data_IF_484474905361
#
_entry.id   IF_484474905361
#
_cell.length_a   1.000
_cell.length_b   1.000
_cell.length_c   1.000
_cell.angle_alpha   90.00
_cell.angle_beta   90.00
_cell.angle_gamma   90.00
#
_symmetry.space_group_name_H-M   'P 1'
#
loop_
_entity.id
_entity.type
_entity.pdbx_description
1 polymer ?
#
# COMPACT_ATOMS: atom_id res chain seq x y z
N UNK A 1 -16.30 -24.45 -2.61
CA UNK A 1 -16.69 -25.37 -1.48
C UNK A 1 -16.28 -24.57 -0.05
N UNK A 2 -15.77 -23.14 0.04
CA UNK A 2 -15.80 -22.41 1.00
C UNK A 2 -16.70 -22.32 2.58
N UNK A 3 -16.36 -23.03 3.59
CA UNK A 3 -17.03 -22.99 4.92
C UNK A 3 -18.37 -24.26 4.54
N UNK A 4 -17.76 -25.02 4.10
CA UNK A 4 -18.75 -26.40 3.99
C UNK A 4 -18.74 -26.86 5.57
N UNK A 5 -19.14 -28.08 5.31
CA UNK A 5 -19.62 -29.20 6.34
C UNK A 5 -18.13 -29.63 7.06
N UNK A 6 -17.84 -30.22 5.98
CA UNK A 6 -15.95 -30.98 5.73
C UNK A 6 -15.31 -30.07 6.56
N UNK A 7 -14.99 -29.00 5.80
CA UNK A 7 -13.87 -27.81 6.18
C UNK A 7 -14.34 -27.33 7.80
N UNK A 8 -15.05 -27.30 8.56
CA UNK A 8 -15.70 -26.99 9.64
C UNK A 8 -15.70 -28.53 10.43
N UNK A 9 -16.18 -29.34 9.89
CA UNK A 9 -15.96 -30.55 10.61
C UNK A 9 -13.81 -30.95 10.84
N UNK A 10 -13.48 -30.73 10.04
CA UNK A 10 -12.13 -30.84 10.49
C UNK A 10 -11.22 -29.83 11.02
N UNK A 11 -11.42 -28.63 11.01
CA UNK A 11 -11.62 -27.61 12.14
C UNK A 11 -11.61 -27.83 13.43
N UNK A 12 -12.60 -28.26 13.53
CA UNK A 12 -13.61 -28.97 15.44
C UNK A 12 -12.59 -29.91 15.45
N UNK A 13 -12.23 -30.92 14.72
CA UNK A 13 -11.50 -31.99 15.49
C UNK A 13 -10.04 -31.85 15.83
N UNK A 14 -9.32 -31.05 14.73
CA UNK A 14 -8.42 -30.08 14.61
C UNK A 14 -8.06 -29.70 16.17
N UNK A 15 -9.27 -28.85 16.80
CA UNK A 15 -9.71 -28.36 18.09
C UNK A 15 -9.25 -29.49 18.76
N UNK A 16 -9.73 -30.30 19.29
CA UNK A 16 -9.99 -31.75 19.54
C UNK A 16 -8.40 -31.87 19.85
N UNK A 17 -8.07 -32.25 18.90
CA UNK A 17 -6.45 -32.48 18.77
C UNK A 17 -5.53 -31.79 19.11
N UNK A 18 -5.49 -30.29 19.44
CA UNK A 18 -4.89 -29.29 19.48
C UNK A 18 -5.12 -29.45 21.84
N UNK A 19 -6.14 -29.32 22.06
CA UNK A 19 -6.01 -29.63 23.41
C UNK A 19 -5.59 -30.96 23.89
N UNK A 20 -5.39 -32.30 22.99
CA UNK A 20 -4.92 -33.40 23.58
C UNK A 20 -3.44 -33.23 23.76
N UNK A 21 -2.88 -32.30 22.24
CA UNK A 21 -1.36 -32.24 22.17
C UNK A 21 -0.73 -31.28 23.52
N UNK A 22 -1.88 -30.26 23.97
CA UNK A 22 -1.76 -29.60 25.30
C UNK A 22 -1.43 -30.21 26.50
N UNK A 23 -1.94 -31.16 26.68
CA UNK A 23 -2.17 -31.85 27.41
C UNK A 23 -0.37 -33.08 27.78
N UNK A 24 -0.17 -32.99 26.55
CA UNK A 24 1.65 -33.19 26.21
C UNK A 24 3.06 -32.45 26.13
N UNK A 25 2.24 -31.02 26.61
CA UNK A 25 2.89 -29.81 26.42
C UNK A 25 3.51 -29.58 24.64
N UNK A 26 2.85 -30.17 24.17
CA UNK A 26 3.60 -29.83 22.67
C UNK A 26 2.70 -28.68 22.06
N UNK A 27 3.80 -27.24 21.88
CA UNK A 27 3.39 -26.52 21.02
C UNK A 27 2.50 -26.56 19.62
N UNK A 28 1.44 -25.90 19.47
CA UNK A 28 0.25 -26.15 18.28
C UNK A 28 0.25 -24.91 17.29
N UNK A 29 -0.04 -25.29 16.42
CA UNK A 29 -0.14 -24.00 15.61
C UNK A 29 -1.54 -24.91 14.55
N UNK A 30 -2.82 -23.74 14.33
CA UNK A 30 -4.04 -24.53 13.30
C UNK A 30 -3.48 -24.06 11.88
N UNK A 31 -3.51 -24.78 11.02
CA UNK A 31 -3.71 -24.80 9.58
C UNK A 31 -5.10 -24.27 9.47
N UNK A 32 -5.56 -23.51 8.66
CA UNK A 32 -6.70 -22.68 7.73
C UNK A 32 -6.69 -22.50 6.60
N UNK A 33 -7.80 -22.14 5.95
CA UNK A 33 -8.18 -22.24 4.33
C UNK A 33 -7.18 -21.45 3.53
N UNK A 34 -7.61 -22.08 2.43
CA UNK A 34 -7.15 -21.78 0.78
C UNK A 34 -7.91 -20.84 0.33
N UNK A 35 -9.06 -21.13 -0.17
CA UNK A 35 -10.07 -20.44 -1.23
C UNK A 35 -11.42 -20.00 -0.24
N UNK A 36 -11.57 -18.73 0.29
CA UNK A 36 -12.47 -18.00 0.70
C UNK A 36 -12.95 -16.78 0.20
N UNK A 37 -14.32 -16.33 -0.42
CA UNK A 37 -14.37 -15.07 -0.21
C UNK A 37 -14.83 -14.01 0.72
N UNK A 38 -14.31 -13.16 0.25
CA UNK A 38 -14.30 -11.84 0.99
C UNK A 38 -14.87 -12.07 2.49
N UNK A 39 -16.44 -12.00 1.91
CA UNK A 39 -18.02 -11.86 2.63
C UNK A 39 -17.85 -13.26 3.91
N UNK A 40 -16.96 -14.25 4.34
CA UNK A 40 -16.82 -15.31 4.60
C UNK A 40 -15.12 -15.24 5.08
N UNK A 41 -14.77 -13.96 5.29
CA UNK A 41 -13.59 -14.58 5.90
C UNK A 41 -13.73 -14.62 7.11
N UNK A 42 -14.29 -13.89 8.23
CA UNK A 42 -14.12 -13.29 9.58
C UNK A 42 -14.68 -14.80 10.37
N UNK A 43 -16.04 -15.37 9.75
CA UNK A 43 -16.60 -16.53 10.29
C UNK A 43 -15.08 -17.72 10.57
N UNK A 44 -14.51 -17.73 9.85
CA UNK A 44 -13.53 -18.72 9.80
C UNK A 44 -12.45 -18.47 11.11
N UNK A 45 -12.12 -17.01 11.55
CA UNK A 45 -11.36 -16.59 12.73
C UNK A 45 -12.24 -16.50 14.06
N UNK A 46 -13.20 -16.55 13.92
CA UNK A 46 -14.16 -16.55 14.65
C UNK A 46 -14.03 -18.15 15.07
N UNK A 47 -14.21 -19.06 14.37
CA UNK A 47 -14.45 -20.51 15.05
C UNK A 47 -13.43 -21.04 15.00
N UNK A 48 -12.46 -20.72 14.48
CA UNK A 48 -10.80 -20.66 14.82
C UNK A 48 -10.88 -21.08 16.35
N UNK A 49 -10.90 -19.71 16.56
CA UNK A 49 -10.80 -19.27 18.16
C UNK A 49 -11.59 -20.17 19.13
N UNK A 50 -13.01 -19.82 18.87
CA UNK A 50 -13.91 -20.58 19.51
C UNK A 50 -13.80 -22.20 20.01
N UNK A 51 -13.34 -22.92 18.47
CA UNK A 51 -13.09 -24.60 18.96
C UNK A 51 -11.68 -25.27 19.06
N UNK A 52 -10.51 -23.95 18.44
CA UNK A 52 -9.14 -24.53 18.93
C UNK A 52 -8.54 -24.02 19.77
N UNK A 53 -9.20 -22.89 20.41
CA UNK A 53 -8.83 -22.74 22.22
C UNK A 53 -8.08 -21.50 22.31
N UNK A 54 -7.59 -20.76 21.36
CA UNK A 54 -6.87 -19.33 20.61
C UNK A 54 -5.98 -19.83 20.64
N UNK A 55 -5.92 -21.24 20.19
CA UNK A 55 -4.51 -21.71 19.13
C UNK A 55 -3.75 -20.59 18.22
N UNK A 56 -1.97 -20.38 17.68
CA UNK A 56 -1.60 -19.42 17.02
C UNK A 56 -2.79 -20.08 15.43
N UNK A 57 -3.59 -18.78 14.63
CA UNK A 57 -4.12 -19.30 13.12
C UNK A 57 -2.85 -19.15 12.49
N UNK A 58 -2.73 -19.94 11.19
CA UNK A 58 -1.55 -19.58 10.63
C UNK A 58 -2.49 -20.46 8.94
N UNK A 59 -2.90 -19.68 7.67
CA UNK A 59 -3.51 -19.62 6.94
C UNK A 59 -3.03 -19.53 5.01
N UNK A 60 -3.43 -20.24 4.18
CA UNK A 60 -2.85 -19.91 3.16
C UNK A 60 -3.67 -19.09 2.71
N UNK A 61 -3.36 -17.70 2.42
CA UNK A 61 -4.04 -16.53 1.92
C UNK A 61 -5.26 -16.07 3.00
N UNK A 62 -6.60 -16.40 2.68
CA UNK A 62 -6.83 -16.85 1.56
C UNK A 62 -7.29 -16.58 0.28
N UNK A 63 -7.64 -16.99 -0.75
CA UNK A 63 -7.56 -16.65 -2.03
C UNK A 63 -9.14 -15.72 -1.78
N UNK A 64 -9.40 -14.95 -2.35
CA UNK A 64 -10.92 -14.11 -2.31
C UNK A 64 -11.66 -14.28 -3.41
N UNK A 65 -10.77 -14.76 -4.44
CA UNK A 65 -11.41 -14.58 -5.81
C UNK A 65 -10.92 -15.92 -6.60
N UNK A 66 -11.37 -17.27 -7.50
CA UNK A 66 -10.53 -17.92 -8.28
C UNK A 66 -10.06 -17.70 -10.10
N UNK A 67 -10.90 -16.47 -10.40
CA UNK A 67 -11.10 -15.77 -11.25
C UNK A 67 -9.19 -15.56 -12.09
N UNK A 68 -8.25 -15.13 -11.31
CA UNK A 68 -7.21 -14.83 -11.70
C UNK A 68 -6.05 -15.64 -11.73
N UNK A 69 -5.93 -16.81 -12.01
CA UNK A 69 -4.45 -17.21 -11.80
C UNK A 69 -3.17 -16.56 -12.43
N UNK A 70 -2.20 -16.78 -12.08
CA UNK A 70 -1.11 -16.06 -12.47
C UNK A 70 -1.32 -14.48 -11.47
N UNK A 71 -1.97 -14.30 -11.00
CA UNK A 71 -2.36 -13.38 -9.89
C UNK A 71 -2.56 -13.78 -9.01
N UNK A 72 -2.48 -14.92 -8.03
CA UNK A 72 -3.03 -15.11 -7.03
C UNK A 72 -2.40 -15.09 -5.98
N UNK A 73 -1.18 -14.04 -5.92
CA UNK A 73 -0.49 -13.23 -4.79
C UNK A 73 -1.37 -12.07 -4.47
N UNK A 74 -2.12 -11.63 -5.36
CA UNK A 74 -2.72 -10.71 -5.61
C UNK A 74 -4.07 -10.95 -4.48
N UNK A 75 -5.19 -11.93 -5.25
CA UNK A 75 -6.18 -12.52 -4.85
C UNK A 75 -6.30 -13.25 -3.20
N UNK A 76 -5.17 -13.57 -2.91
CA UNK A 76 -4.96 -13.66 -1.45
C UNK A 76 -4.50 -13.02 -0.63
N UNK A 77 -3.47 -12.01 -0.96
CA UNK A 77 -2.96 -10.95 0.03
C UNK A 77 -4.51 -9.90 0.25
N UNK A 78 -5.24 -9.86 -0.49
CA UNK A 78 -6.90 -9.11 -0.07
C UNK A 78 -7.12 -9.86 1.61
N UNK A 79 -7.50 -11.48 1.03
CA UNK A 79 -7.82 -12.13 1.95
C UNK A 79 -6.79 -12.48 3.01
N UNK A 80 -5.56 -12.41 3.08
CA UNK A 80 -4.67 -12.30 4.28
C UNK A 80 -4.45 -11.17 5.22
N UNK A 81 -4.68 -10.26 4.41
CA UNK A 81 -4.77 -8.56 5.49
C UNK A 81 -5.98 -8.92 5.69
N UNK A 82 -7.07 -9.14 5.66
CA UNK A 82 -8.49 -9.52 6.03
C UNK A 82 -8.46 -10.19 7.46
N UNK A 83 -7.97 -11.95 6.89
CA UNK A 83 -8.22 -12.74 8.47
C UNK A 83 -7.01 -12.47 9.20
N UNK A 84 -5.53 -11.98 9.01
CA UNK A 84 -4.93 -11.50 9.73
C UNK A 84 -5.29 -10.29 10.69
N UNK A 85 -6.28 -9.39 10.30
CA UNK A 85 -6.48 -8.11 10.84
C UNK A 85 -7.77 -9.06 11.89
N UNK A 86 -8.27 -9.86 11.94
CA UNK A 86 -9.19 -10.26 12.81
C UNK A 86 -8.83 -11.54 13.87
N UNK A 87 -7.40 -11.84 13.64
CA UNK A 87 -6.44 -12.73 14.61
C UNK A 87 -5.63 -13.65 14.08
N UNK A 88 -5.70 -13.86 12.73
CA UNK A 88 -4.55 -14.69 12.34
C UNK A 88 -3.11 -14.23 12.27
N UNK A 89 -2.67 -15.40 12.75
CA UNK A 89 -1.49 -15.08 13.68
C UNK A 89 0.09 -15.44 12.62
N UNK A 90 0.29 -16.32 11.85
CA UNK A 90 1.13 -16.63 10.65
C UNK A 90 0.28 -16.57 9.28
N UNK A 91 0.53 -15.78 8.28
CA UNK A 91 0.42 -16.12 7.26
C UNK A 91 1.17 -17.05 5.73
N UNK A 92 1.07 -18.10 5.45
CA UNK A 92 1.49 -18.47 4.19
C UNK A 92 1.96 -17.88 3.08
N UNK A 93 2.43 -17.44 2.01
CA UNK A 93 2.51 -16.75 1.01
C UNK A 93 1.69 -17.74 -0.29
N UNK A 94 1.14 -16.90 -1.19
CA UNK A 94 1.02 -17.49 -2.26
C UNK A 94 1.54 -16.72 -3.32
N UNK A 95 2.45 -17.55 -4.28
CA UNK A 95 3.22 -16.90 -5.51
C UNK A 95 2.10 -16.67 -6.38
N UNK A 96 3.03 -15.87 -7.78
CA UNK A 96 1.94 -15.04 -9.01
C UNK A 96 1.47 -16.71 -10.07
N UNK A 97 2.93 -17.73 -9.41
CA UNK A 97 2.66 -19.09 -10.45
C UNK A 97 1.84 -19.86 -9.60
N UNK A 98 1.33 -19.89 -8.48
CA UNK A 98 -0.19 -20.64 -7.66
C UNK A 98 -0.89 -21.07 -8.77
N UNK A 99 -1.19 -22.64 -9.09
CA UNK A 99 -2.13 -23.19 -9.57
C UNK A 99 -1.30 -23.08 -11.32
N UNK A 100 -0.50 -22.66 -11.17
CA UNK A 100 0.41 -22.67 -12.77
C UNK A 100 1.05 -23.39 -12.79
N UNK A 101 2.65 -23.79 -12.28
CA UNK A 101 3.35 -24.05 -11.94
C UNK A 101 4.40 -23.69 -10.82
N UNK A 102 5.75 -24.37 -10.27
CA UNK A 102 6.60 -24.10 -9.80
C UNK A 102 7.47 -22.17 -9.98
N UNK A 103 7.50 -21.74 -8.35
CA UNK A 103 7.84 -20.53 -9.01
C UNK A 103 9.22 -20.75 -9.10
N UNK A 104 9.80 -19.34 -9.37
CA UNK A 104 11.20 -19.21 -9.61
C UNK A 104 11.77 -18.10 -8.60
N UNK A 105 12.99 -17.66 -8.75
CA UNK A 105 13.19 -16.84 -7.43
C UNK A 105 12.59 -15.50 -7.63
N UNK A 106 12.50 -14.62 -8.63
CA UNK A 106 11.44 -13.28 -8.62
C UNK A 106 9.97 -13.52 -7.97
N UNK A 107 9.47 -14.95 -8.67
CA UNK A 107 7.99 -15.00 -8.26
C UNK A 107 7.84 -15.10 -6.44
N UNK A 108 9.24 -15.73 -6.10
CA UNK A 108 9.48 -15.63 -4.58
C UNK A 108 9.63 -14.60 -3.94
N UNK A 109 10.35 -13.83 -4.53
CA UNK A 109 10.15 -12.51 -4.04
C UNK A 109 8.99 -12.14 -3.97
N UNK A 110 8.61 -11.68 -5.68
CA UNK A 110 7.55 -11.25 -5.24
C UNK A 110 6.42 -11.25 -3.76
N UNK A 111 6.15 -12.99 -3.91
CA UNK A 111 5.30 -13.32 -3.13
C UNK A 111 5.30 -13.02 -1.36
N UNK A 112 6.75 -12.73 -1.36
CA UNK A 112 7.41 -12.55 -0.05
C UNK A 112 6.86 -11.20 0.13
N UNK A 113 7.53 -10.39 -0.86
CA UNK A 113 7.16 -8.85 -0.68
C UNK A 113 5.61 -8.41 -0.36
N UNK A 114 4.81 -9.25 -1.21
CA UNK A 114 3.23 -9.47 -1.16
C UNK A 114 2.52 -9.78 0.14
N UNK A 115 3.59 -10.77 0.93
CA UNK A 115 2.89 -11.44 2.16
C UNK A 115 3.31 -9.74 3.11
N UNK A 116 4.35 -9.59 3.14
CA UNK A 116 5.24 -9.02 3.82
C UNK A 116 3.84 -7.15 3.90
N UNK A 117 3.41 -6.86 3.31
CA UNK A 117 2.73 -5.93 3.13
C UNK A 117 1.16 -6.17 3.43
N UNK A 118 0.96 -7.43 3.28
CA UNK A 118 -0.57 -8.34 4.23
C UNK A 118 -0.65 -8.27 4.96
N UNK A 119 0.42 -8.54 5.74
CA UNK A 119 1.00 -8.87 7.29
C UNK A 119 1.28 -7.22 8.39
N UNK A 120 1.56 -6.18 7.16
CA UNK A 120 1.71 -4.98 7.63
C UNK A 120 0.68 -4.30 8.01
N UNK A 121 -0.12 -4.18 6.80
CA UNK A 121 -1.47 -3.84 6.99
C UNK A 121 -2.35 -4.42 7.77
N UNK A 122 -2.41 -5.23 8.07
CA UNK A 122 -3.43 -6.07 9.48
C UNK A 122 -2.49 -5.88 11.04
N UNK A 123 -1.42 -5.19 10.60
CA UNK A 123 -0.56 -4.34 12.06
C UNK A 123 -1.57 -3.79 12.31
N UNK A 124 -0.91 -2.28 11.31
CA UNK A 124 -1.85 -1.54 11.42
C UNK A 124 -3.48 -1.33 11.36
N UNK A 125 -4.29 -2.31 10.63
CA UNK A 125 -5.74 -2.43 11.55
C UNK A 125 -5.85 -2.88 12.62
N UNK A 126 -5.03 -3.70 12.91
CA UNK A 126 -5.09 -3.90 14.61
C UNK A 126 -4.50 -2.90 15.21
N UNK A 127 -4.01 -2.45 14.65
CA UNK A 127 -3.82 -1.11 16.24
C UNK A 127 -1.75 -1.14 16.65
N UNK A 128 -1.33 -2.30 16.50
CA UNK A 128 -0.34 -3.05 16.75
C UNK A 128 1.07 -2.02 17.08
N UNK A 129 1.28 -1.70 18.09
CA UNK A 129 2.69 -0.86 18.46
C UNK A 129 3.77 -1.19 17.74
N UNK A 130 3.83 0.73 16.89
CA UNK A 130 4.89 0.49 16.25
C UNK A 130 4.57 0.38 14.56
N UNK A 131 3.67 -0.04 14.63
CA UNK A 131 3.10 -0.43 13.31
C UNK A 131 3.03 1.05 12.00
N UNK A 132 2.40 2.09 13.02
CA UNK A 132 1.93 3.54 12.25
C UNK A 132 3.26 4.02 12.28
N UNK A 133 4.37 4.04 13.10
CA UNK A 133 5.68 4.65 12.60
C UNK A 133 6.09 4.79 11.39
N UNK A 134 6.58 3.43 11.10
CA UNK A 134 6.97 3.29 9.45
C UNK A 134 6.09 3.53 8.58
N UNK A 135 4.88 4.12 8.82
CA UNK A 135 4.15 5.00 7.66
C UNK A 135 4.21 5.87 7.53
N UNK A 136 4.31 6.48 8.98
CA UNK A 136 4.65 8.05 9.15
C UNK A 136 5.54 8.27 8.50
N UNK A 137 6.76 7.51 9.14
CA UNK A 137 8.16 7.81 8.60
C UNK A 137 8.84 7.94 7.07
N UNK A 138 7.62 6.73 6.27
CA UNK A 138 7.49 6.85 4.86
C UNK A 138 7.01 8.03 4.28
N UNK A 139 5.81 8.34 5.02
CA UNK A 139 4.83 9.62 4.54
C UNK A 139 5.91 10.93 4.80
N UNK A 140 6.42 11.14 5.83
CA UNK A 140 6.62 12.26 5.95
C UNK A 140 7.91 12.20 4.79
N UNK A 141 9.21 11.40 4.51
CA UNK A 141 9.60 11.48 3.70
C UNK A 141 9.61 11.42 2.02
N UNK A 142 7.90 11.46 2.11
CA UNK A 142 7.14 11.53 0.83
C UNK A 142 6.92 12.97 0.80
N UNK A 143 6.79 13.38 1.72
CA UNK A 143 5.96 14.72 1.76
C UNK A 143 7.67 16.02 1.71
N UNK A 144 8.03 15.63 1.94
CA UNK A 144 9.22 16.58 2.31
C UNK A 144 10.18 15.91 1.06
N UNK A 145 10.29 15.26 0.22
CA UNK A 145 11.04 15.04 -1.09
C UNK A 145 12.02 14.40 -1.23
N UNK A 146 12.20 13.84 0.59
CA UNK A 146 13.18 13.10 0.83
C UNK A 146 13.52 11.62 0.30
N UNK A 147 13.83 11.47 -1.42
CA UNK A 147 13.44 10.48 -2.00
C UNK A 147 14.36 9.07 -1.67
N UNK A 148 15.68 9.83 -1.38
CA UNK A 148 16.30 8.30 -1.14
C UNK A 148 15.91 7.50 0.58
N UNK A 149 15.37 8.59 1.31
CA UNK A 149 14.56 7.97 2.61
C UNK A 149 13.76 7.67 2.14
N UNK A 150 13.08 7.69 1.63
CA UNK A 150 11.38 7.30 0.67
C UNK A 150 11.75 5.30 0.26
N UNK A 151 12.95 6.14 -0.51
CA UNK A 151 13.32 4.18 -1.00
C UNK A 151 14.34 3.50 -0.14
N UNK A 152 14.91 3.63 0.67
CA UNK A 152 15.45 2.87 1.64
C UNK A 152 14.48 2.38 3.03
N UNK A 153 13.16 3.44 3.19
CA UNK A 153 12.00 2.93 3.86
C UNK A 153 10.83 2.14 3.20
N UNK A 154 10.87 1.72 2.30
CA UNK A 154 10.25 0.86 1.36
C UNK A 154 10.52 -0.70 1.87
N UNK A 155 9.45 -1.73 1.20
CA UNK A 155 9.37 -2.78 1.47
C UNK A 155 10.45 -3.16 0.50
N UNK A 156 10.58 -2.52 -0.72
CA UNK A 156 11.86 -3.38 -1.66
C UNK A 156 12.07 -2.02 -2.14
N UNK A 157 13.43 -1.61 -1.83
CA UNK A 157 14.12 -0.12 -1.51
C UNK A 157 14.71 -0.17 -3.66
N UNK A 158 14.94 -1.33 -3.78
CA UNK A 158 15.68 -1.44 -5.26
C UNK A 158 14.77 -1.11 -6.39
N UNK A 159 13.09 -1.98 -6.21
CA UNK A 159 12.10 -1.64 -7.47
C UNK A 159 11.61 -0.37 -6.74
N UNK A 160 11.54 0.41 -5.73
CA UNK A 160 11.06 1.38 -5.56
C UNK A 160 11.97 2.80 -6.28
N UNK A 161 13.23 2.57 -6.62
CA UNK A 161 14.05 3.31 -6.86
C UNK A 161 14.22 3.25 -8.44
N UNK A 162 14.18 2.15 -8.89
CA UNK A 162 14.15 1.62 -10.02
C UNK A 162 13.05 2.39 -10.99
N UNK A 163 11.74 2.24 -10.51
CA UNK A 163 10.56 2.68 -11.13
C UNK A 163 10.96 4.17 -11.17
N UNK A 164 11.36 4.76 -9.97
CA UNK A 164 11.40 6.73 -9.99
C UNK A 164 12.74 6.89 -11.20
N UNK A 165 13.78 6.10 -11.24
CA UNK A 165 14.61 6.53 -12.39
C UNK A 165 14.46 6.33 -13.57
N UNK A 166 13.07 5.14 -14.23
CA UNK A 166 12.94 4.87 -15.21
C UNK A 166 12.66 5.96 -15.91
N UNK A 167 12.35 7.26 -15.01
CA UNK A 167 11.71 8.76 -16.19
C UNK A 167 12.34 9.80 -15.12
N UNK A 168 13.20 9.80 -14.35
CA UNK A 168 14.22 10.80 -13.38
C UNK A 168 15.44 10.39 -13.00
N UNK A 169 16.17 9.91 -13.79
CA UNK A 169 17.58 8.81 -13.29
C UNK A 169 18.31 9.95 -13.06
N UNK A 170 18.33 11.36 -13.20
CA UNK A 170 19.42 11.86 -12.86
C UNK A 170 19.32 11.80 -11.07
N UNK A 171 20.33 12.49 -10.60
CA UNK A 171 20.73 12.57 -9.18
C UNK A 171 20.00 13.65 -8.55
N UNK A 172 20.06 14.68 -9.40
CA UNK A 172 19.64 15.96 -8.60
C UNK A 172 17.88 15.74 -8.48
N UNK A 173 17.19 14.49 -9.19
CA UNK A 173 15.62 14.24 -9.20
C UNK A 173 15.44 13.66 -7.83
N UNK A 174 16.74 13.28 -7.01
CA UNK A 174 16.31 12.64 -5.61
C UNK A 174 16.41 13.47 -4.77
N UNK A 175 16.72 15.19 -4.94
CA UNK A 175 16.27 16.23 -4.20
C UNK A 175 14.57 17.15 -4.69
N UNK A 176 14.40 16.41 -5.69
CA UNK A 176 13.73 17.53 -6.48
C UNK A 176 12.30 17.57 -5.90
N UNK A 177 11.23 18.91 -5.73
CA UNK A 177 10.21 18.57 -5.30
C UNK A 177 8.91 18.31 -6.37
N UNK A 178 9.20 17.30 -6.75
CA UNK A 178 8.13 16.41 -7.85
C UNK A 178 8.71 15.30 -8.30
N UNK A 179 7.95 14.16 -8.71
CA UNK A 179 7.90 13.41 -9.53
C UNK A 179 7.45 13.46 -11.06
N UNK A 180 8.06 12.45 -11.86
CA UNK A 180 7.39 12.47 -13.58
C UNK A 180 5.87 12.50 -13.51
N UNK A 181 5.20 12.18 -12.63
CA UNK A 181 3.23 12.07 -12.55
C UNK A 181 2.83 13.30 -12.64
N UNK A 182 2.81 14.37 -11.98
CA UNK A 182 2.99 15.11 -11.73
C UNK A 182 3.60 16.85 -12.77
N UNK A 183 5.05 16.47 -12.41
CA UNK A 183 5.91 17.41 -13.30
C UNK A 183 6.10 18.37 -12.30
N UNK A 184 7.46 19.49 -12.30
CA UNK A 184 7.19 20.16 -11.56
C UNK A 184 5.86 21.38 -11.09
N UNK A 185 5.00 21.34 -11.96
CA UNK A 185 4.02 22.57 -11.78
C UNK A 185 2.90 22.32 -11.29
N UNK A 186 2.65 20.97 -10.70
CA UNK A 186 1.51 20.47 -10.63
C UNK A 186 1.22 19.31 -9.46
N UNK A 187 2.64 19.49 -8.82
CA UNK A 187 2.78 18.45 -7.77
C UNK A 187 1.59 18.69 -6.40
N UNK A 188 1.08 18.40 -6.08
CA UNK A 188 -0.10 18.61 -5.50
C UNK A 188 0.91 18.76 -3.54
N UNK A 189 1.41 17.89 -3.48
CA UNK A 189 2.78 18.23 -2.46
C UNK A 189 3.64 19.59 -1.88
N UNK A 190 3.82 19.56 -3.43
CA UNK A 190 4.88 20.63 -3.18
C UNK A 190 3.74 21.80 -2.91
N UNK A 191 2.60 21.94 -3.80
CA UNK A 191 1.25 23.06 -3.75
C UNK A 191 1.45 23.46 -2.52
N UNK A 192 0.90 22.05 -1.50
CA UNK A 192 0.54 22.25 -0.02
C UNK A 192 1.47 22.82 0.72
N UNK A 193 3.29 22.42 0.25
CA UNK A 193 4.03 23.09 0.98
C UNK A 193 4.11 24.66 1.05
N UNK A 194 3.95 24.98 -0.35
CA UNK A 194 4.05 26.45 -1.15
C UNK A 194 3.04 27.21 0.45
N UNK A 195 1.55 26.80 -0.12
CA UNK A 195 0.44 27.35 0.87
C UNK A 195 1.05 27.07 1.98
N UNK A 196 1.19 26.25 3.01
CA UNK A 196 1.81 26.17 4.40
C UNK A 196 3.02 27.10 4.36
N UNK A 197 3.76 27.41 3.95
CA UNK A 197 4.85 28.17 3.92
C UNK A 197 4.43 29.85 3.60
N UNK A 198 3.98 30.20 2.87
CA UNK A 198 3.10 31.27 2.69
C UNK A 198 1.97 31.59 3.59
N UNK A 199 0.83 30.87 3.94
CA UNK A 199 -0.09 31.43 4.53
C UNK A 199 -0.37 30.68 5.64
N UNK A 200 0.35 29.58 6.50
CA UNK A 200 0.56 28.70 7.48
C UNK A 200 -0.11 29.89 8.94
N UNK A 201 0.65 30.68 9.11
CA UNK A 201 0.35 31.51 10.30
C UNK A 201 -0.87 32.57 10.42
N UNK A 202 -1.03 32.75 8.73
CA UNK A 202 -2.51 33.44 8.79
C UNK A 202 -3.97 32.65 8.82
N UNK A 203 -3.69 31.54 8.14
CA UNK A 203 -4.68 30.65 8.69
C UNK A 203 -4.85 30.21 10.05
N UNK A 204 -3.53 30.08 10.68
CA UNK A 204 -3.87 29.59 11.91
C UNK A 204 -4.58 30.31 12.99
N UNK A 205 -3.96 31.80 12.95
CA UNK A 205 -4.61 32.84 13.24
C UNK A 205 -6.23 33.11 12.83
N UNK A 206 -6.56 32.82 11.85
CA UNK A 206 -7.82 33.50 11.25
C UNK A 206 -8.72 32.07 11.90
N UNK A 207 -8.24 31.03 11.96
CA UNK A 207 -9.11 30.00 12.32
C UNK A 207 -9.13 29.08 13.27
N UNK A 208 -8.49 30.35 14.80
CA UNK A 208 -8.10 30.07 16.26
C UNK A 208 -7.44 28.45 16.21
N UNK A 209 -6.25 28.10 15.24
CA UNK A 209 -5.77 26.99 15.73
C UNK A 209 -4.36 27.26 16.14
N UNK A 210 -3.82 26.04 16.77
CA UNK A 210 -1.84 26.68 17.14
C UNK A 210 -1.71 26.75 15.60
N UNK A 211 -0.57 27.69 15.70
CA UNK A 211 0.59 27.92 14.41
C UNK A 211 1.03 26.58 14.70
N UNK A 212 0.89 25.97 13.31
CA UNK A 212 1.68 24.72 13.09
C UNK A 212 3.03 25.21 12.64
N UNK A 213 3.89 25.40 13.70
CA UNK A 213 5.47 25.77 13.10
C UNK A 213 5.95 26.06 12.07
N UNK A 214 6.78 26.38 11.39
CA UNK A 214 7.68 26.04 10.15
C UNK A 214 8.84 25.49 10.51
N UNK A 215 8.96 24.48 9.59
CA UNK A 215 10.17 23.76 9.85
C UNK A 215 11.07 24.74 9.37
N UNK A 216 12.16 25.30 9.92
CA UNK A 216 13.32 26.08 9.79
C UNK A 216 14.16 26.01 8.96
N UNK A 217 14.10 24.77 8.36
CA UNK A 217 15.33 24.32 6.88
C UNK A 217 14.30 24.49 5.95
N UNK A 218 12.94 24.48 5.99
CA UNK A 218 12.38 24.74 4.13
C UNK A 218 13.04 25.86 3.55
N UNK A 219 13.53 25.65 2.76
CA UNK A 219 14.24 26.69 1.42
C UNK A 219 13.04 27.15 1.03
N UNK A 220 12.74 28.86 1.22
CA UNK A 220 11.49 29.83 1.11
C UNK A 220 11.35 28.93 -0.61
N UNK A 221 9.52 29.26 -0.65
CA UNK A 221 9.53 28.97 -1.99
C UNK A 221 10.57 29.66 -3.14
N UNK A 222 11.20 29.51 -3.78
CA UNK A 222 12.21 30.31 -5.05
C UNK A 222 10.94 31.44 -5.80
N UNK A 223 10.99 32.47 -5.61
CA UNK A 223 10.10 33.07 -6.50
C UNK A 223 10.27 32.80 -7.91
N UNK A 224 11.31 32.82 -8.13
CA UNK A 224 11.60 32.29 -9.83
C UNK A 224 10.34 31.26 -10.07
N UNK A 225 10.70 29.96 -8.97
CA UNK A 225 9.58 28.53 -9.03
C UNK A 225 8.05 29.25 -8.96
N UNK A 226 7.59 30.21 -7.68
CA UNK A 226 6.53 30.51 -7.81
C UNK A 226 5.71 31.48 -9.07
N UNK A 227 6.52 32.23 -9.81
CA UNK A 227 6.18 32.99 -10.70
C UNK A 227 6.19 31.66 -11.81
N UNK A 228 6.95 31.07 -12.25
CA UNK A 228 7.28 29.64 -13.20
C UNK A 228 6.05 28.94 -13.00
N UNK A 229 5.10 28.62 -11.87
CA UNK A 229 3.79 28.23 -11.91
C UNK A 229 2.74 28.79 -12.62
N UNK A 230 2.56 30.12 -11.73
CA UNK A 230 1.79 30.99 -12.83
C UNK A 230 1.59 31.52 -13.75
N UNK A 231 2.94 31.49 -14.50
CA UNK A 231 3.33 31.51 -15.67
C UNK A 231 2.35 30.46 -16.28
N UNK A 232 3.22 28.85 -15.94
CA UNK A 232 2.74 28.01 -16.50
C UNK A 232 0.87 27.73 -16.18
N UNK A 233 0.53 28.35 -15.17
CA UNK A 233 -1.43 27.85 -15.41
C UNK A 233 -1.74 29.13 -16.14
N UNK A 234 -0.93 30.12 -16.30
CA UNK A 234 -1.25 30.96 -17.09
C UNK A 234 -1.58 30.54 -18.86
N UNK A 235 -0.37 30.17 -19.14
CA UNK A 235 0.17 29.28 -20.45
C UNK A 235 -1.27 28.13 -21.05
N UNK A 236 -1.37 27.57 -19.72
CA UNK A 236 -1.85 26.39 -19.89
C UNK A 236 -3.98 26.27 -19.68
N UNK A 237 -3.87 27.70 -19.23
CA UNK A 237 -5.42 28.41 -19.11
C UNK A 237 -5.79 28.96 -20.87
N UNK A 238 -4.51 30.04 -21.19
CA UNK A 238 -4.53 30.53 -22.18
C UNK A 238 -4.93 29.46 -23.57
N UNK A 239 -3.90 28.13 -23.45
CA UNK A 239 -3.99 27.19 -23.90
C UNK A 239 -5.45 26.72 -24.14
N UNK A 240 -5.85 26.24 -23.27
CA UNK A 240 -7.35 25.80 -23.13
C UNK A 240 -8.50 26.52 -23.71
N UNK A 241 -8.21 28.14 -23.26
CA UNK A 241 -9.21 29.10 -23.99
C UNK A 241 -8.99 29.14 -25.72
N UNK A 242 -7.84 28.92 -26.25
CA UNK A 242 -7.41 29.15 -27.74
C UNK A 242 -8.14 27.54 -28.19
N UNK A 243 -7.81 26.41 -27.34
CA UNK A 243 -8.84 25.04 -28.25
C UNK A 243 -9.89 25.10 -27.76
N UNK A 244 -11.00 26.52 -27.64
CA UNK A 244 -12.47 26.68 -27.15
C UNK A 244 -12.70 26.13 -26.33
N UNK A 245 -11.71 25.92 -24.75
CA UNK A 245 -12.52 25.54 -23.79
C UNK A 245 -12.98 24.40 -23.20
N UNK A 246 -12.48 23.21 -24.27
CA UNK A 246 -13.02 21.87 -24.34
C UNK A 246 -12.11 20.89 -23.36
N UNK A 247 -12.98 20.32 -22.25
CA UNK A 247 -12.15 19.50 -21.17
C UNK A 247 -11.33 18.19 -22.33
N UNK A 248 -12.62 17.38 -23.49
CA UNK A 248 -12.18 17.07 -24.33
C UNK A 248 -11.69 17.35 -25.54
N UNK A 249 -10.71 17.26 -26.31
CA UNK A 249 -9.89 17.75 -27.73
C UNK A 249 -10.21 16.57 -28.63
N UNK A 250 -10.61 16.74 -29.79
CA UNK A 250 -10.56 15.94 -30.99
C UNK A 250 -9.20 15.82 -31.16
N UNK A 251 -9.24 14.28 -31.57
CA UNK A 251 -7.71 14.33 -31.70
C UNK A 251 -7.47 14.78 -33.54
N UNK A 252 -6.31 15.83 -33.96
CA UNK A 252 -6.02 16.10 -35.08
C UNK A 252 -5.95 14.44 -36.37
N UNK A 253 -6.64 14.77 -36.87
CA UNK A 253 -6.44 13.40 -37.47
C UNK A 253 -5.31 13.62 -38.88
N UNK A 254 -4.22 14.51 -38.61
CA UNK A 254 -3.09 14.51 -38.78
C UNK A 254 -1.75 13.23 -38.45
N UNK A 255 -2.45 12.68 -37.17
CA UNK A 255 -0.92 11.57 -37.18
C UNK A 255 -1.78 10.35 -37.53
N UNK A 256 -1.67 10.07 -38.51
CA UNK A 256 -1.75 8.56 -38.77
C UNK A 256 -0.17 7.87 -39.02
N UNK A 257 0.04 6.96 -38.31
CA UNK A 257 1.41 6.84 -37.69
C UNK A 257 1.80 6.16 -39.38
N UNK A 258 3.15 6.86 -39.46
CA UNK A 258 4.29 5.77 -40.66
C UNK A 258 5.19 5.02 -40.04
#
# INVERSE_FOLDING_TARGET
DANDTAQFAELKTIGELCKRAWDYDVQVMIEGPGHVPLNKIQINNEKEEEWCGGAPFYTLGPLVTDIAPGYDHITSAIGAANIAAGGTAMLCYVTPKEHLGLPNKDDVKTGVITYKLAAHAADVAKGHPGAHEWDDAMSKARFEFRWHDQFALSLDPDTAQAYHDETLPAEPAKTAHFCSMCGPKFCSMRISQDIRDEFGDKMAADLGLPSIGQPKDAAHADPDVLAAVEAGMDEKSAEFLERGGQIYLEEDASVQHS
#
